data_IF_122292684931
#
_entry.id   IF_122292684931
#
_cell.length_a   1.000
_cell.length_b   1.000
_cell.length_c   1.000
_cell.angle_alpha   90.00
_cell.angle_beta   90.00
_cell.angle_gamma   90.00
#
_symmetry.space_group_name_H-M   'P 1'
#
loop_
_entity.id
_entity.type
_entity.pdbx_description
1 polymer ?
#
# COMPACT_ATOMS: atom_id res chain seq x y z
N UNK A 1 4.20 30.93 85.45
CA UNK A 1 4.96 31.58 84.60
C UNK A 1 3.87 32.08 83.26
N UNK A 2 2.98 32.41 83.10
CA UNK A 2 2.63 34.18 82.48
C UNK A 2 3.25 34.57 81.18
N UNK A 3 2.33 34.79 80.39
CA UNK A 3 2.49 35.40 79.10
C UNK A 3 3.60 35.59 78.04
N UNK A 4 3.41 35.98 76.50
CA UNK A 4 2.42 36.33 76.17
C UNK A 4 2.00 36.25 74.39
N UNK A 5 0.76 36.29 73.74
CA UNK A 5 0.68 36.98 72.58
C UNK A 5 1.74 36.72 71.70
N UNK A 6 1.14 36.45 70.43
CA UNK A 6 1.09 37.59 69.21
C UNK A 6 0.55 37.05 68.02
N UNK A 7 -0.32 37.67 67.49
CA UNK A 7 -1.69 37.75 66.69
C UNK A 7 -1.61 37.62 65.48
N UNK A 8 -1.56 37.09 64.27
CA UNK A 8 -1.99 37.72 63.11
C UNK A 8 -2.80 36.94 62.19
N UNK A 9 -3.52 37.22 61.58
CA UNK A 9 -4.50 36.51 60.22
C UNK A 9 -4.29 37.47 59.41
N UNK A 10 -4.38 37.54 57.97
CA UNK A 10 -5.26 36.29 57.70
C UNK A 10 -4.44 35.56 56.20
N UNK A 11 -5.14 34.38 55.52
CA UNK A 11 -5.03 33.89 54.72
C UNK A 11 -5.42 34.94 53.29
N UNK A 12 -4.21 34.89 52.07
CA UNK A 12 -4.73 35.58 50.97
C UNK A 12 -4.39 33.96 50.06
N UNK A 13 -5.76 33.67 49.02
CA UNK A 13 -5.25 32.78 48.12
C UNK A 13 -4.85 33.30 47.12
N UNK A 14 -3.83 32.70 46.69
CA UNK A 14 -3.11 32.93 45.58
C UNK A 14 -3.78 31.98 44.31
N UNK A 15 -4.03 33.22 43.42
CA UNK A 15 -4.86 32.87 42.03
C UNK A 15 -4.40 31.39 41.47
N UNK A 16 -4.49 30.71 40.70
CA UNK A 16 -4.42 30.25 39.39
C UNK A 16 -3.68 31.06 38.18
N UNK A 17 -2.61 30.90 38.24
CA UNK A 17 -1.72 31.25 37.27
C UNK A 17 -2.25 30.91 36.05
N UNK A 18 -3.36 31.35 35.29
CA UNK A 18 -3.78 31.28 34.02
C UNK A 18 -2.31 31.43 33.04
N UNK A 19 -1.63 30.05 32.74
CA UNK A 19 -0.60 29.49 31.82
C UNK A 19 -1.57 29.86 30.18
N UNK A 20 -1.76 31.20 29.81
CA UNK A 20 -1.84 31.28 28.50
C UNK A 20 -0.85 30.69 27.42
N UNK A 21 -0.86 29.16 27.24
CA UNK A 21 -0.39 28.90 26.00
C UNK A 21 -0.19 29.87 24.74
N UNK A 22 0.44 30.85 24.43
CA UNK A 22 -0.01 31.75 23.58
C UNK A 22 0.24 30.73 22.04
N UNK A 23 -0.72 30.09 21.87
CA UNK A 23 -0.83 29.33 20.42
C UNK A 23 -0.72 30.67 19.55
N UNK A 24 -0.41 30.01 17.89
CA UNK A 24 0.72 31.39 16.46
C UNK A 24 -1.14 32.43 16.36
N UNK A 25 -1.05 33.21 16.01
CA UNK A 25 -2.44 34.07 15.79
C UNK A 25 -3.33 32.93 14.46
N UNK A 26 -4.25 33.27 15.04
CA UNK A 26 -5.84 32.39 14.39
C UNK A 26 -5.35 32.19 12.60
N UNK A 27 -4.90 33.56 12.18
CA UNK A 27 -5.14 33.25 10.57
C UNK A 27 -3.91 32.32 10.10
N UNK A 28 -3.20 31.97 11.00
CA UNK A 28 -1.40 31.53 10.51
C UNK A 28 -1.71 29.99 10.76
N UNK A 29 -2.78 29.49 11.74
CA UNK A 29 -3.09 28.36 12.04
C UNK A 29 -3.92 27.48 10.79
N UNK A 30 -5.12 29.13 10.16
CA UNK A 30 -6.38 28.93 8.77
C UNK A 30 -5.08 28.29 7.74
N UNK A 31 -4.21 29.50 7.20
CA UNK A 31 -3.18 29.23 6.62
C UNK A 31 -2.60 27.67 6.53
N UNK A 32 -2.04 27.10 7.70
CA UNK A 32 -1.33 25.89 7.40
C UNK A 32 -2.55 24.91 7.14
N UNK A 33 -3.92 24.59 7.59
CA UNK A 33 -4.75 24.17 7.83
C UNK A 33 -4.90 23.58 6.17
N UNK A 34 -4.87 25.16 5.48
CA UNK A 34 -5.94 24.80 4.46
C UNK A 34 -4.03 24.10 3.37
N UNK A 35 -3.23 24.79 3.88
CA UNK A 35 -2.12 24.20 3.29
C UNK A 35 -1.85 22.11 2.99
N UNK A 36 -2.02 21.85 4.35
CA UNK A 36 -1.80 20.92 4.93
C UNK A 36 -3.14 19.43 4.13
N UNK A 37 -4.31 20.59 4.35
CA UNK A 37 -5.64 20.12 3.63
C UNK A 37 -5.36 19.72 1.96
N UNK A 38 -4.87 20.75 1.27
CA UNK A 38 -4.30 20.81 -0.25
C UNK A 38 -3.80 19.80 -0.62
N UNK A 39 -2.25 19.45 0.16
CA UNK A 39 -1.53 18.69 0.29
C UNK A 39 -2.31 16.89 0.61
N UNK A 40 -2.82 17.32 1.23
CA UNK A 40 -3.41 15.71 1.73
C UNK A 40 -3.75 15.34 0.50
N UNK A 41 -4.83 16.11 -0.08
CA UNK A 41 -5.93 16.01 -1.22
C UNK A 41 -5.32 15.68 -2.23
N UNK A 42 -4.11 16.42 -2.56
CA UNK A 42 -2.99 16.14 -3.53
C UNK A 42 -2.29 14.71 -3.26
N UNK A 43 -2.22 14.18 -2.45
CA UNK A 43 -1.22 12.85 -1.57
C UNK A 43 -2.31 11.90 -1.93
N UNK A 44 -3.26 11.96 -1.74
CA UNK A 44 -4.54 11.14 -1.61
C UNK A 44 -4.76 10.23 -3.25
N UNK A 45 -4.91 11.09 -5.12
CA UNK A 45 -4.48 10.79 -5.41
C UNK A 45 -3.20 10.39 -6.10
N UNK A 46 -1.83 10.53 -5.39
CA UNK A 46 -0.67 9.88 -5.76
C UNK A 46 -0.42 8.73 -4.86
N UNK A 47 -1.37 8.03 -3.92
CA UNK A 47 -0.95 7.05 -2.93
C UNK A 47 -2.01 6.00 -3.94
N UNK A 48 -2.82 6.43 -4.16
CA UNK A 48 -4.35 5.23 -4.78
C UNK A 48 -3.47 4.85 -6.27
N UNK A 49 -3.35 5.69 -6.76
CA UNK A 49 -1.85 5.34 -8.28
C UNK A 49 -0.36 4.53 -8.01
N UNK A 50 -0.26 4.70 -6.68
CA UNK A 50 0.80 3.82 -6.53
C UNK A 50 0.87 2.70 -5.96
N UNK A 51 -0.55 2.48 -4.91
CA UNK A 51 -1.13 1.14 -4.47
C UNK A 51 -1.57 0.65 -6.11
N UNK A 52 -2.26 0.96 -6.89
CA UNK A 52 -2.73 0.45 -8.01
C UNK A 52 -1.38 0.02 -8.62
N UNK A 53 -0.56 0.09 -8.64
CA UNK A 53 0.38 0.09 -9.35
C UNK A 53 1.25 -1.12 -8.70
N UNK A 54 1.56 -0.72 -7.82
CA UNK A 54 2.55 -2.38 -6.41
C UNK A 54 1.59 -3.37 -6.95
N UNK A 55 -0.02 -3.50 -6.69
CA UNK A 55 -0.93 -4.54 -6.66
C UNK A 55 -1.11 -5.37 -8.46
N UNK A 56 -0.88 -4.60 -9.50
CA UNK A 56 -0.48 -4.93 -10.79
C UNK A 56 1.05 -5.75 -10.90
N UNK A 57 1.77 -4.73 -10.13
CA UNK A 57 3.58 -5.70 -10.06
C UNK A 57 3.44 -6.98 -9.67
N UNK A 58 2.77 -6.91 -8.27
CA UNK A 58 2.55 -8.40 -7.74
C UNK A 58 1.78 -9.62 -8.62
N UNK A 59 0.58 -8.97 -8.97
CA UNK A 59 0.34 -10.10 -9.79
C UNK A 59 0.85 -10.48 -10.73
N UNK A 60 1.16 -9.74 -11.46
CA UNK A 60 1.90 -9.42 -12.70
C UNK A 60 2.94 -10.68 -12.72
N UNK A 61 3.65 -10.67 -11.13
CA UNK A 61 4.97 -11.88 -10.40
C UNK A 61 4.54 -13.12 -10.47
N UNK A 62 3.40 -12.62 -9.99
CA UNK A 62 2.59 -14.34 -9.43
C UNK A 62 1.97 -15.02 -10.57
N UNK A 63 1.60 -14.27 -11.65
CA UNK A 63 0.77 -15.26 -13.06
C UNK A 63 2.10 -15.64 -13.50
N UNK A 64 3.74 -15.42 -13.87
CA UNK A 64 4.74 -15.45 -13.94
C UNK A 64 5.05 -16.68 -13.17
N UNK A 65 5.17 -16.85 -11.85
CA UNK A 65 5.45 -17.90 -11.20
C UNK A 65 4.80 -19.39 -11.62
N UNK A 66 3.94 -18.72 -11.63
CA UNK A 66 2.20 -19.82 -11.68
C UNK A 66 2.64 -20.70 -13.62
N UNK A 67 3.12 -19.79 -14.02
CA UNK A 67 3.34 -20.31 -15.68
C UNK A 67 4.39 -21.26 -15.73
N UNK A 68 5.75 -20.71 -14.81
CA UNK A 68 6.93 -21.46 -14.50
C UNK A 68 6.10 -22.69 -13.86
N UNK A 69 5.72 -22.59 -12.88
CA UNK A 69 5.11 -23.90 -11.99
C UNK A 69 4.67 -25.10 -13.38
N UNK A 70 3.79 -24.42 -14.39
CA UNK A 70 3.12 -25.20 -15.45
C UNK A 70 3.52 -26.32 -16.35
N UNK A 71 4.61 -24.78 -16.67
CA UNK A 71 6.00 -25.75 -17.57
C UNK A 71 6.82 -26.54 -16.89
N UNK A 72 6.81 -26.75 -15.46
CA UNK A 72 8.07 -27.66 -15.10
C UNK A 72 6.92 -28.80 -15.07
N UNK A 73 5.94 -28.84 -14.25
CA UNK A 73 4.65 -29.85 -14.39
C UNK A 73 4.33 -30.62 -15.99
N UNK A 74 4.61 -29.83 -17.11
CA UNK A 74 3.77 -29.82 -18.52
C UNK A 74 5.87 -30.95 -18.75
N UNK A 75 6.69 -30.31 -18.69
CA UNK A 75 8.00 -31.57 -18.80
C UNK A 75 8.28 -32.66 -18.64
N UNK A 76 7.73 -32.50 -17.07
CA UNK A 76 7.84 -33.52 -16.12
C UNK A 76 6.51 -34.98 -16.84
N UNK A 77 5.76 -34.44 -17.22
CA UNK A 77 4.32 -35.22 -17.69
C UNK A 77 4.64 -35.73 -18.75
N UNK A 78 4.88 -34.80 -19.75
CA UNK A 78 5.99 -35.30 -20.91
C UNK A 78 7.04 -36.45 -21.25
N UNK A 79 7.91 -35.94 -20.15
CA UNK A 79 8.82 -37.07 -20.18
C UNK A 79 8.03 -38.90 -19.94
N UNK A 80 7.38 -38.42 -18.55
CA UNK A 80 6.90 -40.06 -18.02
C UNK A 80 5.87 -40.52 -19.51
N UNK A 81 4.92 -39.63 -20.12
CA UNK A 81 5.15 -40.18 -21.22
C UNK A 81 5.64 -40.66 -21.90
N UNK A 82 6.80 -40.05 -22.73
CA UNK A 82 7.41 -40.27 -23.90
C UNK A 82 7.89 -41.73 -23.71
N UNK A 83 8.61 -42.03 -22.01
CA UNK A 83 9.17 -42.75 -21.46
C UNK A 83 8.10 -44.28 -22.23
N UNK A 84 6.36 -43.78 -21.53
CA UNK A 84 5.74 -44.76 -21.54
C UNK A 84 5.16 -44.97 -23.19
N UNK A 85 5.64 -44.18 -24.45
CA UNK A 85 5.12 -44.63 -25.49
C UNK A 85 3.93 -43.70 -26.00
N UNK A 86 3.51 -43.06 -25.16
CA UNK A 86 1.90 -41.95 -25.49
C UNK A 86 2.87 -40.62 -25.13
N UNK A 87 2.49 -40.34 -26.76
CA UNK A 87 3.23 -38.68 -27.18
C UNK A 87 1.71 -38.20 -26.96
N UNK A 88 0.44 -38.67 -27.66
CA UNK A 88 -1.00 -37.64 -27.49
C UNK A 88 -1.37 -38.40 -26.09
N UNK A 89 -1.50 -37.00 -25.36
CA UNK A 89 -2.33 -37.18 -24.17
C UNK A 89 -3.51 -36.01 -23.87
N UNK A 90 -4.70 -36.26 -23.54
CA UNK A 90 -5.22 -35.48 -23.34
C UNK A 90 -5.06 -34.25 -22.16
N UNK A 91 -3.95 -34.78 -20.59
CA UNK A 91 -3.51 -34.20 -19.82
C UNK A 91 -2.47 -33.34 -20.41
N UNK A 92 -1.85 -33.27 -22.01
CA UNK A 92 -0.94 -32.83 -21.86
C UNK A 92 -1.70 -31.46 -23.00
N UNK A 93 -2.42 -31.69 -23.40
CA UNK A 93 -3.67 -30.75 -24.36
C UNK A 93 -4.07 -30.12 -23.05
N UNK A 94 -4.73 -30.32 -22.11
CA UNK A 94 -5.20 -29.33 -21.08
C UNK A 94 -4.29 -28.49 -20.53
N UNK A 95 -3.19 -28.84 -20.34
CA UNK A 95 -1.82 -28.42 -19.55
C UNK A 95 -1.67 -27.44 -20.40
N UNK A 96 -1.67 -27.21 -21.81
CA UNK A 96 -0.95 -26.55 -22.94
C UNK A 96 -1.61 -25.22 -23.06
N UNK A 97 -3.35 -25.75 -23.00
CA UNK A 97 -4.46 -24.64 -23.10
C UNK A 97 -4.07 -23.74 -21.89
N UNK A 98 -3.89 -24.35 -20.44
CA UNK A 98 -3.87 -23.59 -19.26
C UNK A 98 -2.70 -22.74 -19.44
N UNK A 99 -1.65 -22.90 -20.28
CA UNK A 99 -0.74 -21.98 -20.10
C UNK A 99 -0.41 -20.73 -21.45
N UNK A 100 -1.23 -21.26 -22.64
CA UNK A 100 -1.86 -20.41 -23.16
C UNK A 100 -2.48 -19.21 -22.56
N UNK A 101 -3.04 -19.39 -21.95
CA UNK A 101 -4.37 -18.51 -20.94
C UNK A 101 -3.39 -17.52 -20.32
N UNK A 102 -2.53 -18.10 -19.80
CA UNK A 102 -1.55 -17.40 -18.50
C UNK A 102 -0.85 -16.75 -19.20
N UNK A 103 -0.35 -16.73 -20.20
CA UNK A 103 0.77 -16.37 -21.44
C UNK A 103 -0.51 -15.12 -21.91
N UNK A 104 -1.43 -15.30 -22.11
CA UNK A 104 -2.20 -13.85 -22.89
C UNK A 104 -2.73 -13.26 -22.14
N UNK A 105 -3.10 -13.50 -20.53
CA UNK A 105 -3.38 -12.62 -19.67
C UNK A 105 -1.94 -11.80 -19.31
N UNK A 106 -0.46 -12.65 -19.38
CA UNK A 106 0.47 -11.74 -18.70
C UNK A 106 0.67 -10.42 -19.84
N UNK A 107 0.35 -10.86 -21.24
CA UNK A 107 0.96 -10.07 -21.44
C UNK A 107 -0.06 -8.87 -21.89
N UNK A 108 -1.08 -9.42 -21.90
CA UNK A 108 -2.70 -8.53 -21.70
C UNK A 108 -1.77 -7.40 -20.52
N UNK A 109 -2.26 -7.71 -19.24
CA UNK A 109 -0.89 -6.98 -17.64
C UNK A 109 0.27 -6.16 -18.58
N UNK A 110 1.11 -6.66 -19.36
CA UNK A 110 2.05 -5.97 -19.94
C UNK A 110 1.78 -4.78 -20.81
N UNK A 111 1.26 -4.89 -21.60
CA UNK A 111 0.21 -3.74 -22.64
C UNK A 111 -0.25 -3.33 -21.84
N UNK A 112 -1.27 -3.12 -20.78
CA UNK A 112 -1.53 -2.36 -20.43
C UNK A 112 -0.54 -1.34 -19.47
N UNK A 113 0.03 -2.02 -18.99
CA UNK A 113 1.37 -1.45 -18.71
C UNK A 113 2.27 -0.12 -19.36
N UNK A 114 2.51 -0.86 -20.28
CA UNK A 114 3.35 0.32 -21.54
C UNK A 114 2.41 1.24 -21.67
N UNK A 115 0.85 0.88 -22.13
CA UNK A 115 0.18 2.00 -22.38
C UNK A 115 -0.21 3.07 -21.27
N UNK A 116 0.24 3.09 -20.02
CA UNK A 116 -0.26 3.78 -18.88
C UNK A 116 1.50 4.39 -18.85
N UNK A 117 2.45 3.50 -18.86
CA UNK A 117 3.92 4.06 -18.16
C UNK A 117 4.29 5.92 -19.83
N UNK A 118 3.56 5.39 -21.02
CA UNK A 118 3.59 6.34 -21.89
C UNK A 118 2.99 7.35 -22.00
N UNK A 119 1.59 7.70 -21.12
CA UNK A 119 0.53 8.74 -21.22
C UNK A 119 1.39 9.68 -20.05
N UNK A 120 2.10 9.54 -19.44
CA UNK A 120 2.46 10.32 -18.29
C UNK A 120 3.96 11.01 -18.49
N UNK A 121 4.66 11.44 -20.07
CA UNK A 121 5.64 12.32 -20.65
C UNK A 121 4.87 12.94 -21.40
#
# INVERSE_FOLDING_TARGET
HRFPVLESRPTEPGGPGANREMGPPAPLQDALAQLLKRMLNRGQSGIEKMANRGRSRLELRQMQKDLDHFWIRLGKTAYHLSNGGEIDHPGIRKAMERIDELEAHIDELRHHRSATDNQED
#
